data_IF_745905242439
#
_entry.id   IF_745905242439
#
_cell.length_a   1.000
_cell.length_b   1.000
_cell.length_c   1.000
_cell.angle_alpha   90.00
_cell.angle_beta   90.00
_cell.angle_gamma   90.00
#
_symmetry.space_group_name_H-M   'P 1'
#
loop_
_entity.id
_entity.type
_entity.pdbx_description
1 polymer ?
#
# COMPACT_ATOMS: atom_id res chain seq x y z
N UNK A 1 31.02 -29.67 -23.76
CA UNK A 1 30.18 -28.22 -24.34
C UNK A 1 29.14 -28.91 -23.50
N UNK A 2 29.00 -27.80 -22.25
CA UNK A 2 27.02 -28.11 -21.53
C UNK A 2 25.94 -27.77 -22.74
N UNK A 3 25.16 -28.14 -22.89
CA UNK A 3 24.33 -28.05 -24.09
C UNK A 3 23.52 -26.52 -23.98
N UNK A 4 23.49 -25.57 -25.05
CA UNK A 4 23.27 -24.30 -24.60
C UNK A 4 21.37 -24.15 -24.22
N UNK A 5 21.33 -23.61 -23.08
CA UNK A 5 20.31 -23.48 -22.83
C UNK A 5 19.30 -23.07 -23.80
N UNK A 6 18.17 -23.43 -24.17
CA UNK A 6 16.73 -22.89 -24.88
C UNK A 6 16.54 -21.83 -24.42
N UNK A 7 16.87 -20.41 -24.55
CA UNK A 7 15.83 -19.35 -24.45
C UNK A 7 15.35 -19.36 -25.31
N UNK A 8 13.95 -19.72 -24.46
CA UNK A 8 12.93 -19.52 -25.05
C UNK A 8 12.43 -18.42 -24.78
N UNK A 9 12.58 -17.87 -26.28
CA UNK A 9 12.77 -16.13 -26.47
C UNK A 9 11.19 -15.43 -26.39
N UNK A 10 10.22 -16.29 -26.52
CA UNK A 10 9.06 -16.05 -26.59
C UNK A 10 8.35 -15.86 -24.92
N UNK A 11 8.98 -15.23 -23.55
CA UNK A 11 8.31 -14.51 -22.24
C UNK A 11 6.87 -13.83 -22.24
N UNK A 12 6.69 -13.07 -24.10
CA UNK A 12 5.22 -12.92 -24.01
C UNK A 12 3.75 -13.70 -24.09
N UNK A 13 4.30 -15.04 -24.21
CA UNK A 13 2.95 -15.82 -24.62
C UNK A 13 2.98 -16.47 -23.42
N UNK A 14 3.89 -16.41 -22.27
CA UNK A 14 3.88 -16.76 -20.74
C UNK A 14 2.93 -15.59 -19.61
N UNK A 15 2.90 -14.40 -20.35
CA UNK A 15 2.42 -13.49 -19.71
C UNK A 15 1.29 -13.38 -19.43
N UNK A 16 0.43 -13.75 -20.64
CA UNK A 16 -1.10 -13.71 -20.67
C UNK A 16 -1.42 -14.91 -18.94
N UNK A 17 -0.98 -15.98 -18.99
CA UNK A 17 -1.07 -16.64 -18.20
C UNK A 17 -1.01 -16.14 -16.87
N UNK A 18 0.57 -15.73 -16.77
CA UNK A 18 0.88 -15.03 -15.43
C UNK A 18 -0.47 -14.29 -14.96
N UNK A 19 -0.71 -13.29 -15.58
CA UNK A 19 -1.59 -12.32 -15.29
C UNK A 19 -2.80 -12.69 -15.24
N UNK A 20 -3.32 -14.13 -15.72
CA UNK A 20 -4.73 -14.92 -15.19
C UNK A 20 -4.56 -15.62 -14.12
N UNK A 21 -3.25 -15.96 -13.61
CA UNK A 21 -3.48 -16.63 -12.60
C UNK A 21 -3.36 -15.74 -11.43
N UNK A 22 -2.61 -14.50 -11.41
CA UNK A 22 -2.42 -13.45 -10.55
C UNK A 22 -3.98 -12.82 -10.37
N UNK A 23 -4.57 -12.80 -11.53
CA UNK A 23 -5.84 -12.03 -11.24
C UNK A 23 -6.80 -12.81 -10.73
N UNK A 24 -7.11 -14.24 -11.09
CA UNK A 24 -7.93 -15.08 -10.19
C UNK A 24 -8.71 -14.63 -8.92
N UNK A 25 -7.89 -14.45 -8.29
CA UNK A 25 -8.26 -14.52 -6.31
C UNK A 25 -7.61 -13.48 -6.20
N UNK A 26 -7.47 -12.07 -6.29
CA UNK A 26 -7.05 -10.77 -6.35
C UNK A 26 -8.69 -10.08 -5.55
N UNK A 27 -9.41 -10.89 -5.61
CA UNK A 27 -10.59 -10.24 -5.15
C UNK A 27 -10.39 -10.61 -3.38
N UNK A 28 -9.53 -11.09 -2.73
CA UNK A 28 -9.39 -11.12 -1.85
C UNK A 28 -8.47 -10.42 -0.44
N UNK A 29 -8.47 -8.94 -1.55
CA UNK A 29 -7.76 -8.03 -0.79
C UNK A 29 -6.64 -7.65 -0.82
N UNK A 30 -5.60 -9.20 -0.61
CA UNK A 30 -3.99 -9.05 0.08
C UNK A 30 -3.30 -9.55 -1.31
N UNK A 31 -3.94 -9.12 -2.44
CA UNK A 31 -2.35 -8.66 -4.27
C UNK A 31 -3.83 -7.73 -4.84
N UNK A 32 -2.82 -6.67 -5.43
CA UNK A 32 -3.51 -6.10 -6.27
C UNK A 32 -3.83 -6.56 -7.59
N UNK A 33 -5.17 -6.47 -7.67
CA UNK A 33 -5.33 -6.83 -9.02
C UNK A 33 -4.51 -6.05 -10.51
N UNK A 34 -3.77 -6.50 -11.63
CA UNK A 34 -2.99 -6.13 -12.29
C UNK A 34 -4.19 -6.01 -13.19
N UNK A 35 -4.74 -4.65 -14.16
CA UNK A 35 -5.58 -4.18 -15.11
C UNK A 35 -5.20 -4.14 -16.20
N UNK A 36 -3.76 -3.39 -16.17
CA UNK A 36 -2.82 -3.23 -17.42
C UNK A 36 -2.46 -4.27 -18.11
N UNK A 37 -2.92 -4.83 -19.45
CA UNK A 37 -2.29 -5.21 -20.72
C UNK A 37 -0.82 -5.36 -20.52
N UNK A 38 -0.17 -4.17 -20.51
CA UNK A 38 1.11 -4.72 -20.24
C UNK A 38 1.78 -5.25 -18.98
N UNK A 39 3.32 -5.79 -19.00
CA UNK A 39 3.94 -6.49 -18.26
C UNK A 39 4.72 -5.53 -17.51
N UNK A 40 4.58 -5.51 -16.09
CA UNK A 40 5.70 -4.78 -15.36
C UNK A 40 7.68 -4.96 -16.05
N UNK A 41 7.59 -3.97 -16.04
CA UNK A 41 9.63 -3.67 -16.76
C UNK A 41 10.15 -5.23 -16.45
N UNK A 42 10.29 -5.49 -14.76
CA UNK A 42 10.56 -6.78 -14.37
C UNK A 42 9.97 -8.36 -14.65
N UNK A 43 8.68 -8.28 -15.14
CA UNK A 43 8.44 -9.56 -15.64
C UNK A 43 9.00 -9.94 -17.03
N UNK A 44 9.52 -9.33 -17.87
CA UNK A 44 10.18 -10.03 -18.61
C UNK A 44 11.14 -10.94 -18.34
N UNK A 45 12.04 -10.74 -17.58
CA UNK A 45 13.51 -11.24 -17.20
C UNK A 45 12.76 -12.38 -16.57
N UNK A 46 11.84 -11.61 -15.28
CA UNK A 46 11.49 -13.26 -14.97
C UNK A 46 10.87 -14.74 -15.85
N UNK A 47 9.93 -14.32 -16.62
CA UNK A 47 9.29 -15.16 -17.28
C UNK A 47 10.24 -15.97 -18.35
N UNK A 48 11.31 -15.42 -18.99
CA UNK A 48 12.47 -15.97 -19.10
C UNK A 48 13.51 -17.07 -18.91
N UNK A 49 13.38 -16.81 -16.76
CA UNK A 49 14.19 -17.64 -16.35
C UNK A 49 13.04 -19.31 -16.00
N UNK A 50 14.23 -20.10 -17.10
CA UNK A 50 13.63 -21.58 -16.85
C UNK A 50 12.55 -22.18 -15.99
N UNK A 51 11.89 -22.38 -15.91
CA UNK A 51 10.79 -22.97 -14.92
C UNK A 51 10.10 -21.90 -13.96
N UNK A 52 10.75 -20.42 -14.04
CA UNK A 52 9.65 -19.60 -12.93
C UNK A 52 8.89 -19.20 -12.96
N UNK A 53 8.08 -19.35 -14.19
CA UNK A 53 6.70 -19.18 -14.34
C UNK A 53 5.62 -20.49 -13.70
N UNK A 54 6.06 -21.78 -14.08
CA UNK A 54 5.62 -22.55 -13.07
C UNK A 54 5.71 -23.14 -11.54
N UNK A 55 6.58 -22.31 -10.92
CA UNK A 55 7.09 -22.01 -10.01
C UNK A 55 6.37 -20.74 -9.23
N UNK A 56 6.20 -19.77 -10.17
CA UNK A 56 5.30 -18.17 -9.62
C UNK A 56 3.76 -19.32 -9.81
N UNK A 57 3.07 -19.66 -10.71
CA UNK A 57 2.03 -20.06 -10.63
C UNK A 57 1.57 -20.43 -9.14
N UNK A 58 2.52 -21.71 -8.38
CA UNK A 58 2.48 -22.23 -7.19
C UNK A 58 2.61 -20.95 -5.84
N UNK A 59 3.50 -20.01 -6.53
CA UNK A 59 3.30 -19.10 -5.24
C UNK A 59 2.43 -18.16 -5.04
N UNK A 60 1.76 -17.85 -6.28
CA UNK A 60 0.47 -16.98 -6.32
C UNK A 60 -0.82 -17.29 -5.32
N UNK A 61 -0.97 -18.25 -4.95
CA UNK A 61 -1.86 -18.21 -3.70
C UNK A 61 -1.45 -18.53 -2.72
N UNK A 62 -0.28 -19.03 -2.00
CA UNK A 62 0.51 -18.46 -0.87
C UNK A 62 0.80 -17.18 -0.73
N UNK A 63 0.52 -16.09 -1.60
CA UNK A 63 0.46 -14.24 -1.31
C UNK A 63 -0.77 -13.96 -0.47
N UNK A 64 -2.04 -15.04 -0.73
CA UNK A 64 -2.83 -14.78 -0.06
C UNK A 64 -2.88 -15.21 1.36
N UNK A 65 -2.08 -15.79 1.78
CA UNK A 65 -1.84 -16.12 3.33
C UNK A 65 -0.89 -15.32 3.71
N UNK A 66 -0.38 -14.32 3.20
CA UNK A 66 0.60 -13.66 4.15
C UNK A 66 0.28 -12.49 4.56
N UNK A 67 -0.16 -12.89 5.92
CA UNK A 67 -0.83 -11.65 7.24
C UNK A 67 0.64 -10.65 7.11
N UNK A 68 1.77 -10.79 7.04
CA UNK A 68 2.64 -10.02 7.60
C UNK A 68 2.35 -8.72 7.07
N UNK A 69 1.70 -8.30 5.75
CA UNK A 69 1.93 -7.17 4.73
C UNK A 69 0.46 -6.12 4.95
N UNK A 70 0.29 -4.94 5.31
CA UNK A 70 -0.67 -4.26 5.57
C UNK A 70 -1.23 -3.97 4.32
N UNK A 71 -0.56 -3.63 3.10
CA UNK A 71 -0.58 -3.46 1.67
C UNK A 71 -1.07 -4.68 1.07
N UNK A 72 -1.28 -4.84 0.09
CA UNK A 72 -1.64 -5.80 -0.95
C UNK A 72 -0.63 -6.04 -1.78
N UNK A 73 0.10 -7.08 -1.58
CA UNK A 73 1.04 -7.68 -2.77
C UNK A 73 1.18 -7.06 -4.06
N UNK A 74 1.44 -6.12 -4.52
CA UNK A 74 1.67 -5.61 -6.38
C UNK A 74 2.59 -6.85 -6.80
N UNK A 75 2.11 -7.09 -8.66
CA UNK A 75 2.88 -8.13 -9.39
C UNK A 75 4.13 -7.43 -9.64
N UNK A 76 4.71 -6.28 -9.72
CA UNK A 76 5.61 -5.72 -9.72
C UNK A 76 6.64 -6.54 -8.43
N UNK A 77 6.27 -5.82 -7.19
CA UNK A 77 6.57 -7.09 -5.90
C UNK A 77 6.78 -7.89 -6.06
N UNK A 78 6.22 -8.93 -6.57
CA UNK A 78 5.97 -10.55 -6.55
C UNK A 78 7.04 -10.36 -7.93
N UNK A 79 7.51 -10.11 -8.59
CA UNK A 79 8.10 -10.37 -10.12
C UNK A 79 9.88 -9.51 -9.39
N UNK A 80 9.98 -9.68 -8.35
CA UNK A 80 11.09 -9.22 -7.51
C UNK A 80 11.99 -10.17 -7.47
N UNK A 81 13.45 -10.03 -7.99
CA UNK A 81 14.53 -11.42 -7.97
C UNK A 81 14.08 -12.39 -6.31
N UNK A 82 14.23 -13.53 -5.91
CA UNK A 82 14.31 -14.17 -5.42
C UNK A 82 12.82 -14.32 -4.82
N UNK A 83 11.67 -13.52 -4.80
CA UNK A 83 10.98 -13.06 -4.34
C UNK A 83 9.51 -14.45 -4.37
N UNK A 84 9.84 -15.49 -5.35
CA UNK A 84 8.66 -16.20 -5.89
C UNK A 84 9.48 -17.74 -4.61
N UNK A 85 10.99 -17.68 -4.82
CA UNK A 85 11.37 -18.87 -3.70
C UNK A 85 11.73 -18.16 -2.48
N UNK A 86 12.03 -17.17 -2.05
CA UNK A 86 10.90 -16.72 -0.49
C UNK A 86 9.70 -17.16 -0.34
N UNK A 87 8.58 -16.96 -0.94
CA UNK A 87 7.43 -17.90 -0.61
C UNK A 87 7.03 -18.98 -0.50
N UNK A 88 7.95 -19.71 -1.76
CA UNK A 88 7.93 -21.31 -1.75
C UNK A 88 8.40 -21.89 -0.01
N UNK A 89 9.25 -21.30 -0.22
CA UNK A 89 10.71 -21.08 1.10
C UNK A 89 9.82 -20.88 2.43
N UNK A 90 8.90 -20.28 2.54
CA UNK A 90 8.30 -20.29 3.48
C UNK A 90 8.50 -19.21 4.37
N UNK A 91 9.30 -18.20 3.77
CA UNK A 91 10.22 -17.42 4.69
C UNK A 91 9.26 -15.97 5.12
N UNK A 92 7.91 -16.44 4.63
CA UNK A 92 6.69 -15.01 4.87
C UNK A 92 5.89 -15.80 5.55
N UNK A 93 6.23 -16.72 5.93
CA UNK A 93 4.40 -17.66 6.59
C UNK A 93 5.07 -17.57 7.83
N UNK A 94 6.59 -17.89 8.43
CA UNK A 94 7.30 -18.42 9.71
C UNK A 94 7.47 -16.70 10.15
N UNK A 95 7.57 -15.62 10.11
CA UNK A 95 7.27 -14.29 10.34
C UNK A 95 6.08 -14.12 11.00
N UNK A 96 5.73 -14.53 12.11
CA UNK A 96 4.61 -14.04 13.05
C UNK A 96 4.95 -12.20 13.16
N UNK A 97 4.11 -11.59 12.77
CA UNK A 97 4.51 -9.96 13.15
C UNK A 97 4.21 -9.62 14.08
N UNK A 98 5.06 -9.83 15.21
CA UNK A 98 5.01 -9.48 16.74
C UNK A 98 4.49 -8.73 16.59
N UNK A 99 3.29 -8.12 16.93
CA UNK A 99 2.38 -6.74 17.10
C UNK A 99 3.55 -5.36 17.44
N UNK A 100 3.72 -4.61 16.57
CA UNK A 100 5.05 -3.74 17.26
C UNK A 100 4.28 -3.78 18.59
N UNK A 101 4.43 -3.42 19.48
CA UNK A 101 5.00 -3.80 21.29
C UNK A 101 4.70 -1.96 21.25
N UNK A 102 3.79 -1.50 20.91
CA UNK A 102 2.71 -0.29 21.57
C UNK A 102 2.46 -1.30 22.85
N UNK A 103 3.34 -1.69 23.47
CA UNK A 103 3.05 -1.56 25.27
C UNK A 103 2.69 -0.33 25.44
N UNK A 104 1.35 -0.52 26.63
CA UNK A 104 0.80 0.62 27.00
C UNK A 104 1.60 2.03 27.07
N UNK A 105 1.52 2.73 26.33
CA UNK A 105 2.42 4.05 26.63
C UNK A 105 1.55 4.44 28.23
N UNK A 106 2.28 4.42 29.01
CA UNK A 106 1.57 4.61 30.39
C UNK A 106 1.18 6.90 30.04
N UNK A 107 0.00 6.27 30.18
CA UNK A 107 -1.14 7.66 30.41
C UNK A 107 0.04 8.78 30.60
N UNK A 108 1.08 8.73 31.85
CA UNK A 108 1.99 9.41 32.03
C UNK A 108 3.25 10.17 31.01
N UNK A 109 3.51 9.26 30.30
CA UNK A 109 4.98 9.85 29.25
C UNK A 109 4.44 10.36 28.28
N UNK A 110 3.04 10.77 28.05
CA UNK A 110 2.87 12.00 27.07
C UNK A 110 3.53 13.31 27.78
N UNK A 111 3.69 13.82 27.26
CA UNK A 111 4.18 15.23 27.05
C UNK A 111 2.81 16.10 27.90
N UNK A 112 2.93 17.08 28.34
CA UNK A 112 1.89 17.54 28.80
C UNK A 112 1.06 18.44 28.25
N UNK A 113 -0.12 18.25 27.78
CA UNK A 113 -0.88 19.23 26.94
C UNK A 113 -0.17 20.72 26.75
N UNK A 114 0.32 21.06 25.05
CA UNK A 114 0.78 21.80 25.27
C UNK A 114 0.01 23.06 25.74
N UNK A 115 0.20 24.43 26.54
CA UNK A 115 -0.14 25.18 27.04
C UNK A 115 -0.10 26.84 25.71
N UNK A 116 -0.81 27.04 25.52
CA UNK A 116 -1.48 27.95 24.74
C UNK A 116 -1.18 29.00 24.97
N UNK A 117 0.26 29.29 24.59
CA UNK A 117 1.02 30.68 25.19
C UNK A 117 1.72 32.11 24.40
N UNK A 118 2.14 32.71 24.74
CA UNK A 118 2.22 33.79 23.56
C UNK A 118 1.58 33.49 22.21
N UNK A 119 2.17 33.56 21.20
CA UNK A 119 1.75 34.10 19.52
C UNK A 119 0.67 33.44 19.07
N UNK A 120 0.32 32.14 20.14
CA UNK A 120 -0.82 31.72 19.70
C UNK A 120 -1.94 32.02 20.55
N UNK A 121 -1.98 32.48 21.67
CA UNK A 121 -2.80 33.23 22.26
C UNK A 121 -3.44 34.53 21.66
N UNK A 122 -2.19 34.58 21.52
CA UNK A 122 -2.97 36.22 20.80
C UNK A 122 -3.23 35.91 19.11
N UNK A 123 -3.20 34.75 18.30
CA UNK A 123 -3.97 34.85 17.24
C UNK A 123 -5.32 34.33 17.52
N UNK A 124 -5.99 33.59 18.61
CA UNK A 124 -6.58 32.92 18.85
C UNK A 124 -7.37 34.11 19.05
N UNK A 125 -7.49 35.29 19.98
CA UNK A 125 -8.13 36.07 20.31
C UNK A 125 -8.36 37.24 18.95
N UNK A 126 -7.33 36.87 18.29
CA UNK A 126 -7.62 38.24 16.75
C UNK A 126 -8.54 37.21 16.07
N UNK A 127 -8.46 35.90 16.03
CA UNK A 127 -9.64 35.07 15.15
C UNK A 127 -11.24 35.44 15.57
N UNK A 128 -10.96 35.32 17.09
CA UNK A 128 -12.23 35.72 18.37
C UNK A 128 -12.98 37.06 17.81
N UNK A 129 -12.20 37.84 17.46
CA UNK A 129 -12.75 39.21 17.28
C UNK A 129 -13.01 39.87 15.42
N UNK A 130 -12.61 38.81 15.51
CA UNK A 130 -12.35 38.72 13.69
C UNK A 130 -14.03 38.25 13.07
N UNK A 131 -14.01 36.69 13.99
CA UNK A 131 -15.38 35.91 13.94
C UNK A 131 -16.45 37.09 14.78
N UNK A 132 -16.81 37.69 15.51
CA UNK A 132 -17.64 38.55 16.63
C UNK A 132 -17.86 39.60 15.54
N UNK A 133 -17.02 40.47 14.96
CA UNK A 133 -17.20 41.21 14.07
C UNK A 133 -18.21 41.02 12.92
N UNK A 134 -17.90 39.72 12.16
CA UNK A 134 -18.73 39.01 10.71
C UNK A 134 -19.90 38.71 11.38
N UNK A 135 -20.09 38.00 12.81
CA UNK A 135 -21.71 38.15 13.39
C UNK A 135 -22.48 39.19 13.34
N UNK A 136 -22.00 40.25 13.76
CA UNK A 136 -22.31 41.26 14.18
C UNK A 136 -23.05 41.70 12.53
N UNK A 137 -21.89 42.16 11.83
CA UNK A 137 -21.97 42.12 10.22
C UNK A 137 -22.77 41.58 9.72
N UNK A 138 -23.19 40.00 9.70
CA UNK A 138 -24.76 39.18 9.41
C UNK A 138 -25.64 39.69 9.80
N UNK A 139 -25.37 39.88 11.51
CA UNK A 139 -26.65 40.43 12.24
C UNK A 139 -27.41 41.68 11.68
N UNK A 140 -26.93 42.74 11.29
CA UNK A 140 -26.87 43.64 11.14
C UNK A 140 -27.06 44.03 9.67
N UNK A 141 -27.02 42.91 8.26
CA UNK A 141 -26.95 43.12 7.12
C UNK A 141 -28.54 42.24 6.86
N UNK A 142 -29.37 42.03 8.32
CA UNK A 142 -30.65 40.87 7.88
C UNK A 142 -32.00 42.58 7.87
N UNK A 143 -31.61 43.64 7.92
CA UNK A 143 -32.22 44.82 8.37
C UNK A 143 -32.16 45.49 7.42
N UNK A 144 -32.56 45.05 6.09
CA UNK A 144 -32.03 46.46 5.03
C UNK A 144 -32.98 45.73 3.67
N UNK A 145 -34.19 45.03 3.70
CA UNK A 145 -35.29 44.98 3.24
C UNK A 145 -36.67 45.43 3.31
N UNK A 146 -37.40 46.55 2.49
CA UNK A 146 -38.29 47.27 2.75
C UNK A 146 -38.05 48.91 3.82
N UNK A 147 -38.15 49.65 2.97
CA UNK A 147 -38.80 50.55 2.72
C UNK A 147 -39.01 51.70 1.50
#
# INVERSE_FOLDING_TARGET
PPPPAIVCDSWEQDWPTLREAWNTDAKTGRRAAWRSSQPPAAVGDRLRESGWLGEAIKAIPLVAELRQFDTPVTLGQFCQPGWVAKVLGGYFRDRKREPAARGPARFDDRPPPQEWTGDDAAAFERTKRAMAEKLRAMESGVGSVES
#
